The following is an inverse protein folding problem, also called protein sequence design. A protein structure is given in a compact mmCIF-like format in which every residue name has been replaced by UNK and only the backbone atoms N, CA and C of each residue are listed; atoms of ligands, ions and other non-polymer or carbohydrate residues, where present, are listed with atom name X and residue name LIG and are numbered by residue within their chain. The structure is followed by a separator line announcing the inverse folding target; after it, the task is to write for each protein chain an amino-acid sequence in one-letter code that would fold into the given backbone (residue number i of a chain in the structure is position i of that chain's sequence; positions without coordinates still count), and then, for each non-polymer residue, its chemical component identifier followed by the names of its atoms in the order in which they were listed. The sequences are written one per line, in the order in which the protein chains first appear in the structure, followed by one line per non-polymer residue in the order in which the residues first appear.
data_IF_390555453698
#
_entry.id   IF_390555453698
#
_cell.length_a   1.000
_cell.length_b   1.000
_cell.length_c   1.000
_cell.angle_alpha   90.00
_cell.angle_beta   90.00
_cell.angle_gamma   90.00
#
_symmetry.space_group_name_H-M   'P 1'
#
loop_
_entity.id
_entity.type
_entity.pdbx_description
1 polymer ?
#
# COMPACT_ATOMS: atom_id res chain seq x y z
N UNK A 1 -14.85 -1.64 -13.73
CA UNK A 1 -13.90 -0.94 -13.46
C UNK A 1 -13.24 -0.87 -14.27
N UNK A 2 -11.83 -0.22 -14.64
CA UNK A 2 -10.55 -0.09 -14.90
C UNK A 2 -9.70 -0.53 -14.16
N UNK A 3 -8.72 -1.43 -13.67
CA UNK A 3 -7.64 -1.82 -13.16
C UNK A 3 -6.86 -0.87 -13.83
N UNK A 4 -5.86 -0.27 -12.63
CA UNK A 4 -4.88 -0.04 -13.35
C UNK A 4 -3.56 -0.89 -13.21
N UNK A 5 -2.48 -0.20 -13.90
CA UNK A 5 -1.06 -0.91 -13.70
C UNK A 5 -0.26 -0.51 -13.05
N UNK A 6 0.82 -1.23 -12.81
CA UNK A 6 1.76 -0.48 -11.42
C UNK A 6 2.48 0.94 -11.75
N UNK A 7 2.38 1.01 -13.26
CA UNK A 7 3.17 2.87 -13.50
C UNK A 7 1.76 3.63 -13.61
N UNK A 8 0.39 3.23 -13.87
CA UNK A 8 -0.47 4.24 -13.57
C UNK A 8 -0.71 4.60 -12.68
N UNK A 9 -0.63 3.83 -11.45
CA UNK A 9 -0.81 3.92 -9.98
C UNK A 9 0.24 4.38 -9.32
N UNK A 10 1.51 4.67 -10.06
CA UNK A 10 2.73 5.56 -9.20
C UNK A 10 2.95 6.99 -9.96
N UNK A 11 1.85 7.16 -10.90
CA UNK A 11 1.52 8.42 -11.38
C UNK A 11 0.55 9.42 -10.63
N UNK A 12 -0.16 8.37 -9.27
CA UNK A 12 -0.93 8.95 -8.54
C UNK A 12 -0.34 9.50 -7.26
N UNK A 13 -1.15 10.41 -7.03
CA UNK A 13 -0.71 11.14 -5.78
C UNK A 13 -0.87 10.78 -4.47
N UNK A 14 0.13 10.89 -3.47
CA UNK A 14 0.35 9.88 -2.48
C UNK A 14 -1.14 9.48 -1.89
N UNK A 15 -1.62 10.68 -1.42
CA UNK A 15 -2.87 10.23 -0.82
C UNK A 15 -4.29 9.82 -2.26
N UNK A 16 -3.85 9.73 -3.03
CA UNK A 16 -5.33 8.71 -4.04
C UNK A 16 -4.02 7.35 -4.03
N UNK A 17 -2.93 7.45 -3.71
CA UNK A 17 -2.07 5.78 -3.37
C UNK A 17 -2.81 5.40 -2.03
N UNK A 18 -2.97 6.23 -1.12
CA UNK A 18 -3.31 5.25 -0.03
C UNK A 18 -4.28 5.04 0.02
N UNK A 19 -5.45 6.32 -0.48
CA UNK A 19 -6.87 5.99 -0.10
C UNK A 19 -7.07 4.86 -1.51
N UNK A 20 -6.79 4.31 -2.11
CA UNK A 20 -6.80 3.24 -2.93
C UNK A 20 -5.87 2.23 -2.49
N UNK A 21 -5.11 1.92 -2.24
CA UNK A 21 -4.76 0.86 -0.90
C UNK A 21 -5.18 0.23 -0.05
N UNK A 22 -5.67 1.24 0.72
CA UNK A 22 -6.93 1.29 2.28
C UNK A 22 -8.06 0.47 2.16
N UNK A 23 -8.42 0.98 0.67
CA UNK A 23 -10.07 0.50 0.31
C UNK A 23 -10.26 -0.33 -0.52
N UNK A 24 -8.90 -0.67 -1.20
CA UNK A 24 -9.42 -1.67 -2.49
C UNK A 24 -8.07 -2.99 -2.34
N UNK A 25 -7.31 -2.72 -1.42
CA UNK A 25 -5.99 -3.69 -1.50
C UNK A 25 -6.53 -4.70 -0.20
N UNK A 26 -6.03 -6.18 -1.01
CA UNK A 26 -6.16 -7.13 -0.29
C UNK A 26 -5.35 -7.12 0.68
N UNK A 27 -5.22 -7.35 2.18
CA UNK A 27 -4.21 -7.71 2.88
C UNK A 27 -3.67 -9.02 2.72
N UNK A 28 -2.44 -9.12 2.76
CA UNK A 28 -1.96 -10.56 2.76
C UNK A 28 -1.19 -10.57 4.11
N UNK A 29 -0.27 -9.91 4.40
CA UNK A 29 0.51 -10.32 5.56
C UNK A 29 0.91 -9.70 6.26
N UNK A 30 1.45 -9.35 7.78
CA UNK A 30 1.99 -8.39 8.29
C UNK A 30 3.75 -8.90 9.43
N UNK A 31 4.63 -7.76 9.22
CA UNK A 31 5.86 -8.09 10.32
C UNK A 31 5.61 -7.03 11.03
N UNK A 32 5.98 -7.12 12.61
CA UNK A 32 6.43 -5.74 13.22
C UNK A 32 7.86 -6.06 13.83
N UNK A 33 8.54 -5.20 13.62
CA UNK A 33 11.14 -5.28 13.48
C UNK A 33 10.57 -3.67 14.19
N UNK A 34 11.15 -3.79 15.74
CA UNK A 34 11.87 -2.18 15.83
C UNK A 34 10.68 -1.28 15.89
N UNK A 35 9.72 -1.66 16.39
CA UNK A 35 8.25 -0.75 16.37
C UNK A 35 7.67 -0.27 15.14
N UNK A 36 8.08 -0.77 14.04
CA UNK A 36 7.95 -0.51 12.61
C UNK A 36 6.97 -1.64 12.27
N UNK A 37 5.73 -1.57 11.83
CA UNK A 37 5.01 -2.37 10.98
C UNK A 37 4.72 -2.28 9.57
N UNK A 38 5.14 -3.27 9.20
CA UNK A 38 5.47 -3.55 7.55
C UNK A 38 4.36 -4.46 7.32
N UNK A 39 3.11 -3.76 6.52
CA UNK A 39 2.03 -5.20 5.79
C UNK A 39 2.43 -4.84 4.64
N UNK A 40 1.69 -6.15 3.62
CA UNK A 40 1.81 -6.35 2.57
C UNK A 40 0.58 -6.25 1.95
N UNK A 41 0.14 -5.40 0.98
CA UNK A 41 -1.13 -5.84 -0.03
C UNK A 41 -0.81 -6.43 -1.20
N UNK A 42 -2.12 -6.71 -1.64
CA UNK A 42 -2.42 -7.01 -3.21
C UNK A 42 -3.21 -6.17 -3.48
N UNK A 43 -3.00 -5.22 -4.65
CA UNK A 43 -3.74 -4.56 -5.40
C UNK A 43 -3.62 -4.91 -7.07
N UNK A 44 -4.73 -5.02 -7.30
CA UNK A 44 -5.24 -5.67 -8.51
C UNK A 44 -3.74 -6.84 -9.05
N UNK A 45 -3.07 -6.39 -9.84
CA UNK A 45 -1.90 -7.73 -10.48
C UNK A 45 -0.47 -7.55 -9.91
N UNK A 46 -0.75 -6.51 -8.74
CA UNK A 46 0.41 -6.60 -7.98
C UNK A 46 0.59 -6.26 -6.40
N UNK A 47 1.92 -6.04 -5.80
CA UNK A 47 2.16 -6.20 -4.34
C UNK A 47 2.66 -5.07 -4.39
N UNK A 48 2.23 -4.13 -2.71
CA UNK A 48 2.73 -3.34 -1.90
C UNK A 48 3.11 -3.50 -0.81
N UNK A 49 3.86 -2.58 -0.59
CA UNK A 49 4.54 -2.71 0.99
C UNK A 49 3.90 -1.52 1.87
N UNK A 50 3.32 -1.24 2.83
CA UNK A 50 2.81 -0.34 3.90
C UNK A 50 4.03 -0.28 4.72
N UNK A 51 4.62 0.79 5.17
CA UNK A 51 5.21 0.97 6.19
C UNK A 51 4.41 1.52 6.93
N UNK A 52 4.39 1.23 8.38
CA UNK A 52 3.27 1.61 9.85
C UNK A 52 4.48 2.36 11.22
N UNK A 53 4.68 3.70 11.09
CA UNK A 53 5.22 3.91 12.11
C UNK A 53 4.20 4.92 12.62
N UNK A 54 3.84 5.19 14.38
CA UNK A 54 3.77 5.52 15.39
C UNK A 54 2.63 6.66 14.60
N UNK A 55 3.54 7.71 13.95
CA UNK A 55 3.25 9.07 13.30
C UNK A 55 2.97 8.87 11.61
N UNK A 56 3.28 7.89 10.90
CA UNK A 56 2.81 7.89 9.98
C UNK A 56 3.13 6.44 9.07
N UNK A 57 2.41 6.85 7.85
CA UNK A 57 2.31 5.55 6.96
C UNK A 57 2.94 5.88 5.84
N UNK A 58 3.78 5.21 5.10
CA UNK A 58 4.72 5.00 3.62
C UNK A 58 4.14 3.82 2.45
N UNK A 59 3.96 4.17 1.83
CA UNK A 59 3.72 2.98 0.47
C UNK A 59 4.89 3.10 -0.39
N UNK A 60 5.76 1.48 -0.43
CA UNK A 60 7.14 1.50 -1.02
C UNK A 60 6.61 0.25 -1.97
#
# INVERSE_FOLDING_TARGET
MKELSFYEFTQLTQREQYDLVFTKGEYIDSSVKNDVKFVLYKLYSFHLGAIYNCLKAILI
#
